data_IF_252218417604
#
_entry.id   IF_252218417604
#
_cell.length_a   1.000
_cell.length_b   1.000
_cell.length_c   1.000
_cell.angle_alpha   90.00
_cell.angle_beta   90.00
_cell.angle_gamma   90.00
#
_symmetry.space_group_name_H-M   'P 1'
#
loop_
_entity.id
_entity.type
_entity.pdbx_description
1 polymer ?
#
# COMPACT_ATOMS: atom_id res chain seq x y z
N UNK A 1 -15.04 -5.11 14.07
CA UNK A 1 -14.12 -3.83 14.21
C UNK A 1 -13.22 -4.60 13.03
N UNK A 2 -13.09 -4.35 12.14
CA UNK A 2 -11.90 -4.91 11.39
C UNK A 2 -10.57 -4.20 11.59
N UNK A 3 -9.63 -4.97 11.22
CA UNK A 3 -8.40 -4.03 12.37
C UNK A 3 -7.92 -3.25 11.24
N UNK A 4 -7.46 -1.99 11.58
CA UNK A 4 -6.98 -1.32 11.08
C UNK A 4 -4.83 -1.40 10.49
N UNK A 5 -4.43 -1.03 9.66
CA UNK A 5 -3.03 -1.38 9.39
C UNK A 5 -2.44 -0.31 8.62
N UNK A 6 -1.22 0.41 8.95
CA UNK A 6 -0.88 1.36 8.60
C UNK A 6 0.53 0.76 7.76
N UNK A 7 0.47 0.15 6.61
CA UNK A 7 1.69 -0.41 5.80
C UNK A 7 2.46 0.93 5.36
N UNK A 8 3.78 0.86 5.15
CA UNK A 8 5.06 1.37 4.85
C UNK A 8 5.30 0.37 3.41
N UNK A 9 4.82 1.73 2.10
CA UNK A 9 4.34 1.06 0.73
C UNK A 9 5.60 1.65 -0.09
N UNK A 10 6.05 0.90 -0.77
CA UNK A 10 7.29 1.24 -1.51
C UNK A 10 6.90 1.23 -2.75
N UNK A 11 6.08 1.07 -3.35
CA UNK A 11 5.41 0.58 -4.79
C UNK A 11 5.87 -0.26 -5.30
N UNK A 12 6.48 -1.41 -4.78
CA UNK A 12 7.52 -2.38 -5.72
C UNK A 12 6.69 -3.48 -5.53
N UNK A 13 6.73 -5.11 -5.87
CA UNK A 13 5.68 -6.04 -5.83
C UNK A 13 5.83 -6.18 -4.37
N UNK A 14 6.74 -6.38 -3.47
CA UNK A 14 6.35 -7.45 -2.30
C UNK A 14 5.44 -6.42 -1.74
N UNK A 15 5.65 -4.79 -1.34
CA UNK A 15 4.59 -4.05 -0.89
C UNK A 15 3.66 -4.52 -1.15
N UNK A 16 2.78 -4.23 -2.52
CA UNK A 16 2.00 -4.75 -3.58
C UNK A 16 1.26 -6.42 -3.57
N UNK A 17 2.05 -6.68 -3.35
CA UNK A 17 1.29 -8.69 -2.82
C UNK A 17 1.04 -7.98 -1.35
N UNK A 18 1.49 -8.19 -0.05
CA UNK A 18 1.26 -7.35 0.91
C UNK A 18 0.20 -6.70 1.69
N UNK A 19 0.07 -5.68 0.46
CA UNK A 19 -1.45 -5.13 1.12
C UNK A 19 -2.56 -6.19 0.11
N UNK A 20 -2.35 -6.43 -0.58
CA UNK A 20 -3.68 -7.71 -1.06
C UNK A 20 -3.78 -9.01 -0.04
N UNK A 21 -2.89 -9.33 0.24
CA UNK A 21 -2.93 -10.27 1.65
C UNK A 21 -3.37 -9.96 2.52
N UNK A 22 -3.06 -8.54 3.09
CA UNK A 22 -3.60 -8.18 4.05
C UNK A 22 -5.20 -7.96 4.12
N UNK A 23 -5.62 -7.09 2.94
CA UNK A 23 -7.13 -7.23 2.77
C UNK A 23 -7.75 -8.40 2.77
N UNK A 24 -7.25 -9.44 2.00
CA UNK A 24 -7.40 -10.60 2.14
C UNK A 24 -7.94 -11.48 2.96
N UNK A 25 -7.04 -10.98 4.61
CA UNK A 25 -7.67 -11.64 4.95
C UNK A 25 -8.06 -10.64 6.35
N UNK A 26 -9.00 -9.50 5.81
CA UNK A 26 -9.88 -9.04 6.48
C UNK A 26 -8.99 -7.40 7.54
N UNK A 27 -8.04 -7.05 6.55
CA UNK A 27 -7.39 -5.78 7.49
C UNK A 27 -8.04 -4.85 6.53
N UNK A 28 -7.79 -3.90 7.12
CA UNK A 28 -8.08 -2.21 6.35
C UNK A 28 -6.84 -2.07 6.41
N UNK A 29 -6.11 -1.90 4.72
CA UNK A 29 -4.61 -1.16 4.88
C UNK A 29 -4.86 0.05 4.15
N UNK A 30 -4.19 0.86 4.96
CA UNK A 30 -3.82 2.25 4.59
C UNK A 30 -2.28 2.13 4.13
N UNK A 31 -2.55 2.40 2.95
CA UNK A 31 -0.61 2.16 2.32
C UNK A 31 0.19 3.76 2.07
N UNK A 32 1.32 3.98 3.29
CA UNK A 32 1.86 4.95 3.37
C UNK A 32 3.49 5.24 2.61
N UNK A 33 2.88 6.01 1.34
CA UNK A 33 4.50 6.41 0.57
C UNK A 33 5.10 7.34 0.84
N UNK A 34 6.12 7.47 1.93
CA UNK A 34 6.96 8.66 2.01
C UNK A 34 7.64 9.59 0.80
N UNK A 35 7.67 10.81 0.31
CA UNK A 35 8.53 10.97 -0.81
C UNK A 35 9.97 11.75 0.58
N UNK A 36 10.97 10.73 0.26
CA UNK A 36 12.73 11.36 0.84
C UNK A 36 13.58 11.36 -0.26
N UNK A 37 12.86 11.63 -1.06
CA UNK A 37 13.92 12.46 -2.29
C UNK A 37 14.06 11.15 -3.70
N UNK A 38 13.03 10.44 -3.97
CA UNK A 38 13.15 9.67 -4.79
C UNK A 38 12.43 10.13 -6.23
N UNK A 39 13.43 9.87 -7.02
CA UNK A 39 13.51 9.86 -8.94
C UNK A 39 12.07 9.49 -9.07
N UNK A 40 10.89 8.84 -8.75
CA UNK A 40 9.80 8.31 -9.30
C UNK A 40 8.53 9.26 -8.82
N UNK A 41 7.70 8.85 -9.56
CA UNK A 41 6.34 9.75 -9.34
C UNK A 41 5.37 9.07 -8.14
N UNK A 42 5.25 9.46 -7.08
CA UNK A 42 4.33 8.93 -6.10
C UNK A 42 2.93 8.80 -6.74
N UNK A 43 2.24 9.10 -7.56
CA UNK A 43 0.84 8.77 -8.14
C UNK A 43 1.29 7.27 -8.52
N UNK A 44 2.28 6.51 -8.84
CA UNK A 44 2.27 5.21 -9.55
C UNK A 44 2.02 4.59 -8.15
N UNK A 45 2.37 4.82 -7.22
CA UNK A 45 2.69 4.00 -5.97
C UNK A 45 1.02 4.50 -5.60
N UNK A 46 0.86 5.36 -5.26
CA UNK A 46 -0.73 5.16 -5.12
C UNK A 46 -1.83 4.63 -6.06
N UNK A 47 -1.82 4.12 -7.25
CA UNK A 47 -2.63 3.86 -8.30
C UNK A 47 -2.14 2.31 -8.19
N UNK A 48 -1.14 1.96 -7.78
CA UNK A 48 -0.99 0.51 -7.66
C UNK A 48 -1.41 0.13 -6.00
N UNK A 49 -1.07 1.02 -4.95
CA UNK A 49 -2.04 0.92 -3.68
C UNK A 49 -3.40 0.66 -4.09
N UNK A 50 -4.07 1.54 -4.35
CA UNK A 50 -5.48 1.28 -4.16
C UNK A 50 -5.89 -0.48 -5.21
N UNK A 51 -5.32 -0.27 -6.70
CA UNK A 51 -5.11 -1.60 -7.05
C UNK A 51 -4.74 -3.12 -6.59
N UNK A 52 -4.20 -3.04 -5.44
CA UNK A 52 -3.75 -4.02 -4.32
C UNK A 52 -4.75 -3.96 -3.44
N UNK A 53 -5.67 -3.22 -3.14
CA UNK A 53 -7.42 -2.88 -2.09
C UNK A 53 -6.50 -2.52 -1.03
N UNK A 54 -5.62 -1.29 -0.75
CA UNK A 54 -5.99 -0.38 -0.06
C UNK A 54 -7.16 0.46 -0.14
N UNK A 55 -7.06 1.48 1.04
CA UNK A 55 -7.79 2.52 1.33
C UNK A 55 -7.83 3.54 1.84
#
# INVERSE_FOLDING_TARGET
MTKKVVLAYSGGLDTSVAVRWLTDKGYEVIALTVDVGLDRDPAVAEERAIAAGAV
#
